data_IF_750710579692
#
_entry.id   IF_750710579692
#
_cell.length_a   1.000
_cell.length_b   1.000
_cell.length_c   1.000
_cell.angle_alpha   90.00
_cell.angle_beta   90.00
_cell.angle_gamma   90.00
#
_symmetry.space_group_name_H-M   'P 1'
#
loop_
_entity.id
_entity.type
_entity.pdbx_description
1 polymer ?
#
# COMPACT_ATOMS: atom_id res chain seq x y z
N UNK A 1 14.27 41.56 15.83
CA UNK A 1 14.80 40.71 16.62
C UNK A 1 13.59 39.38 15.85
N UNK A 2 14.36 38.84 15.47
CA UNK A 2 13.78 37.26 14.67
C UNK A 2 13.34 36.53 16.34
N UNK A 3 12.22 35.54 16.12
CA UNK A 3 11.30 35.49 17.32
C UNK A 3 12.28 33.95 17.35
N UNK A 4 13.14 34.01 18.01
CA UNK A 4 13.79 32.26 18.55
C UNK A 4 12.86 31.12 18.74
N UNK A 5 11.33 31.51 19.28
CA UNK A 5 10.36 30.61 19.42
C UNK A 5 9.83 30.46 17.98
N UNK A 6 9.97 31.12 17.21
CA UNK A 6 9.26 31.02 16.00
C UNK A 6 9.83 30.30 14.75
N UNK A 7 11.19 30.18 15.06
CA UNK A 7 12.41 29.24 14.51
C UNK A 7 11.97 27.72 14.91
N UNK A 8 12.33 27.94 16.50
CA UNK A 8 12.05 26.61 16.75
C UNK A 8 10.83 25.78 16.81
N UNK A 9 9.73 26.50 16.73
CA UNK A 9 7.94 25.84 15.94
C UNK A 9 8.54 25.10 14.39
N UNK A 10 9.03 26.35 13.55
CA UNK A 10 9.46 25.83 12.54
C UNK A 10 9.71 24.61 12.36
N UNK A 11 10.75 24.13 12.95
CA UNK A 11 11.80 23.34 12.95
C UNK A 11 11.17 21.77 13.55
N UNK A 12 10.44 21.92 14.50
CA UNK A 12 9.25 20.92 14.91
C UNK A 12 8.48 20.22 14.10
N UNK A 13 7.79 20.92 13.50
CA UNK A 13 6.58 21.30 12.07
C UNK A 13 7.58 20.51 10.99
N UNK A 14 8.74 21.06 10.93
CA UNK A 14 9.60 20.16 9.33
C UNK A 14 9.96 18.87 10.25
N UNK A 15 10.41 18.75 11.39
CA UNK A 15 10.77 17.19 12.13
C UNK A 15 9.29 16.68 11.56
N UNK A 16 8.40 16.62 12.60
CA UNK A 16 7.10 15.93 12.50
C UNK A 16 6.73 15.47 11.08
N UNK A 17 6.57 16.70 10.17
CA UNK A 17 6.51 16.19 9.15
C UNK A 17 7.07 15.33 8.52
N UNK A 18 8.57 15.15 8.27
CA UNK A 18 9.56 14.33 7.92
C UNK A 18 9.49 12.89 8.21
N UNK A 19 9.13 12.84 10.04
CA UNK A 19 8.98 11.40 10.69
C UNK A 19 7.72 10.65 9.83
N UNK A 20 6.43 11.83 9.78
CA UNK A 20 5.31 10.71 9.45
C UNK A 20 5.66 10.75 8.29
N UNK A 21 6.57 11.19 6.74
CA UNK A 21 6.57 10.72 5.77
C UNK A 21 7.36 9.58 5.76
N UNK A 22 8.48 9.32 6.37
CA UNK A 22 9.16 8.20 6.53
C UNK A 22 8.60 7.26 7.96
N UNK A 23 7.81 7.58 8.94
CA UNK A 23 6.72 6.46 9.53
C UNK A 23 5.52 5.80 8.28
N UNK A 24 5.19 6.65 7.40
CA UNK A 24 4.35 5.94 6.12
C UNK A 24 5.10 4.67 5.79
N UNK A 25 6.39 5.42 4.93
CA UNK A 25 7.15 4.43 3.86
C UNK A 25 7.87 3.38 4.55
N UNK A 26 8.07 3.60 5.90
CA UNK A 26 7.99 2.20 6.37
C UNK A 26 7.38 1.49 6.86
N UNK A 27 5.90 1.84 7.10
CA UNK A 27 5.12 0.84 7.44
C UNK A 27 4.95 0.41 5.83
N UNK A 28 4.52 0.57 4.81
CA UNK A 28 4.59 0.72 3.50
C UNK A 28 5.07 -0.48 2.77
N UNK A 29 6.66 -0.31 2.84
CA UNK A 29 7.89 -0.32 1.86
C UNK A 29 8.97 -1.41 2.90
N UNK A 30 9.09 -1.31 4.13
CA UNK A 30 10.02 -1.95 5.10
C UNK A 30 10.05 -3.37 4.44
N UNK A 31 11.11 -3.73 4.79
CA UNK A 31 11.62 -5.17 4.98
C UNK A 31 12.02 -5.52 6.13
N UNK A 32 11.52 -7.15 6.70
CA UNK A 32 11.89 -7.65 7.64
C UNK A 32 13.41 -7.51 7.70
N UNK A 33 13.69 -8.15 9.00
CA UNK A 33 15.70 -8.20 8.83
C UNK A 33 15.62 -9.59 9.41
N UNK A 34 14.41 -10.38 9.64
CA UNK A 34 14.38 -11.26 10.29
C UNK A 34 14.78 -12.34 9.02
N UNK A 35 15.39 -13.51 9.69
CA UNK A 35 15.65 -14.24 8.32
C UNK A 35 14.44 -15.82 9.12
N UNK A 36 14.60 -16.78 8.47
CA UNK A 36 13.86 -17.98 8.19
C UNK A 36 14.12 -18.58 9.07
N UNK A 37 15.35 -18.68 9.61
CA UNK A 37 15.37 -19.27 11.17
C UNK A 37 15.33 -18.56 12.44
N UNK A 38 14.30 -17.41 11.78
CA UNK A 38 14.11 -16.10 13.55
C UNK A 38 15.21 -15.64 14.11
N UNK A 39 16.47 -15.72 13.48
CA UNK A 39 17.14 -15.09 13.64
C UNK A 39 17.53 -13.20 12.84
N UNK A 40 17.59 -12.29 13.50
CA UNK A 40 17.74 -10.64 13.07
C UNK A 40 19.38 -10.62 12.35
N UNK A 41 19.45 -10.41 11.01
CA UNK A 41 21.12 -9.83 10.52
C UNK A 41 21.16 -8.81 10.53
N UNK A 42 21.01 -7.76 11.17
CA UNK A 42 21.56 -6.49 10.77
C UNK A 42 21.21 -6.34 12.43
N UNK A 43 23.10 -5.66 12.59
CA UNK A 43 23.39 -5.52 13.96
C UNK A 43 23.93 -4.27 13.62
N UNK A 44 23.62 -3.28 14.89
CA UNK A 44 24.34 -1.58 14.75
C UNK A 44 25.94 -2.24 15.32
N UNK A 45 26.94 -0.97 15.26
CA UNK A 45 28.24 -1.13 15.12
C UNK A 45 28.83 -1.32 16.71
N UNK A 46 27.61 -0.94 17.16
CA UNK A 46 27.66 -1.68 18.88
C UNK A 46 27.34 -3.28 19.10
N UNK A 47 27.31 -4.03 18.30
CA UNK A 47 26.30 -5.19 18.44
C UNK A 47 24.82 -5.29 18.49
N UNK A 48 24.52 -4.24 19.19
CA UNK A 48 23.18 -4.33 19.28
C UNK A 48 21.98 -5.11 17.90
N UNK A 49 21.21 -5.63 18.12
CA UNK A 49 20.26 -6.35 17.31
C UNK A 49 19.65 -5.20 16.58
N UNK A 50 19.01 -4.88 15.76
CA UNK A 50 18.13 -4.10 15.14
C UNK A 50 17.03 -4.90 14.53
N UNK A 51 15.62 -4.65 15.23
CA UNK A 51 14.82 -5.42 14.96
C UNK A 51 13.50 -4.59 14.07
N UNK A 52 13.74 -4.86 12.61
CA UNK A 52 12.40 -4.13 11.81
C UNK A 52 11.58 -5.12 11.41
N UNK A 53 10.22 -4.66 11.41
CA UNK A 53 8.90 -5.42 10.92
C UNK A 53 8.77 -5.27 9.70
N UNK A 54 8.10 -6.16 9.38
CA UNK A 54 7.58 -6.32 7.48
C UNK A 54 6.44 -5.03 7.21
N UNK A 55 6.75 -4.29 6.47
CA UNK A 55 5.94 -3.58 5.51
C UNK A 55 4.39 -4.38 5.23
N UNK A 56 3.91 -3.23 4.80
CA UNK A 56 2.30 -3.95 4.40
C UNK A 56 2.70 -5.04 2.73
N UNK A 57 3.72 -4.55 2.16
CA UNK A 57 3.99 -4.59 0.45
C UNK A 57 4.76 -6.10 0.75
N UNK A 58 5.79 -6.38 2.28
CA UNK A 58 6.62 -7.36 2.56
C UNK A 58 4.99 -8.75 2.79
N UNK A 59 4.23 -8.03 3.64
CA UNK A 59 3.22 -9.13 3.96
C UNK A 59 2.54 -9.57 3.08
N UNK A 60 1.81 -8.51 2.30
CA UNK A 60 0.78 -9.03 0.75
C UNK A 60 1.87 -9.93 0.28
N UNK A 61 2.93 -9.91 -0.02
CA UNK A 61 3.63 -11.07 -0.83
C UNK A 61 3.58 -12.34 -0.47
N UNK A 62 3.45 -12.55 0.69
CA UNK A 62 3.12 -14.21 0.93
C UNK A 62 1.63 -14.26 1.14
N UNK A 63 0.30 -13.36 0.79
CA UNK A 63 -1.01 -13.90 0.94
C UNK A 63 -1.63 -13.96 -0.55
N UNK A 64 -0.79 -13.89 -1.50
CA UNK A 64 -1.25 -13.33 -3.19
C UNK A 64 -1.23 -12.37 -3.95
N UNK A 65 -0.44 -12.59 -4.92
CA UNK A 65 -0.22 -11.46 -6.00
C UNK A 65 -0.67 -11.85 -6.83
N UNK A 66 -1.73 -11.27 -7.69
CA UNK A 66 -2.38 -11.43 -8.87
C UNK A 66 -1.60 -10.30 -10.21
N UNK A 67 -0.97 -10.96 -10.99
CA UNK A 67 -0.17 -10.31 -11.97
C UNK A 67 -1.50 -10.21 -13.06
N UNK A 68 -1.44 -8.62 -13.65
CA UNK A 68 -2.00 -8.88 -15.03
C UNK A 68 -1.17 -7.76 -15.86
N UNK A 69 -1.27 -8.11 -17.43
CA UNK A 69 -0.67 -7.54 -18.44
C UNK A 69 -1.55 -5.99 -18.56
N UNK A 70 -3.27 -6.66 -19.06
CA UNK A 70 -3.62 -5.16 -18.98
C UNK A 70 -4.81 -5.14 -18.15
N UNK A 71 -5.46 -4.01 -17.34
CA UNK A 71 -6.00 -3.58 -16.42
C UNK A 71 -7.60 -3.35 -16.87
N UNK A 72 -8.61 -4.22 -17.27
CA UNK A 72 -9.37 -4.44 -17.53
C UNK A 72 -10.42 -4.77 -15.81
N UNK A 73 -11.55 -4.11 -16.07
CA UNK A 73 -12.97 -4.11 -15.43
C UNK A 73 -13.29 -6.04 -14.97
N UNK A 74 -13.32 -6.34 -16.08
CA UNK A 74 -13.51 -7.84 -15.88
C UNK A 74 -12.35 -8.89 -15.26
N UNK A 75 -11.38 -8.68 -15.10
CA UNK A 75 -10.14 -8.80 -14.77
C UNK A 75 -10.02 -8.50 -12.97
N UNK A 76 -10.77 -7.48 -12.91
CA UNK A 76 -11.14 -6.63 -11.73
C UNK A 76 -12.16 -7.98 -11.03
N UNK A 77 -13.34 -7.84 -11.54
CA UNK A 77 -14.12 -8.48 -11.22
C UNK A 77 -14.23 -10.07 -11.14
N UNK A 78 -12.72 -10.37 -11.67
CA UNK A 78 -12.90 -12.12 -11.27
C UNK A 78 -11.51 -12.13 -9.96
N UNK A 79 -10.96 -10.73 -9.81
CA UNK A 79 -9.82 -11.11 -8.37
C UNK A 79 -10.88 -11.03 -7.35
N UNK A 80 -11.77 -9.90 -7.73
CA UNK A 80 -12.94 -9.61 -6.39
C UNK A 80 -13.88 -10.53 -6.37
N UNK A 81 -14.15 -11.92 -7.36
CA UNK A 81 -15.04 -13.13 -6.95
C UNK A 81 -13.90 -14.35 -6.32
N UNK A 82 -12.65 -14.51 -6.90
CA UNK A 82 -12.02 -14.91 -5.90
C UNK A 82 -11.23 -14.50 -4.55
N UNK A 83 -11.30 -13.33 -4.35
CA UNK A 83 -11.44 -13.12 -2.97
C UNK A 83 -12.54 -13.16 -1.77
N UNK A 84 -13.37 -13.03 -2.51
CA UNK A 84 -14.82 -13.26 -2.23
C UNK A 84 -15.40 -14.23 -1.84
N UNK A 85 -15.38 -15.35 -2.85
CA UNK A 85 -15.87 -16.69 -2.50
C UNK A 85 -15.78 -17.90 -1.63
N UNK A 86 -16.50 -18.06 -1.12
CA UNK A 86 -16.51 -19.19 0.25
C UNK A 86 -15.85 -18.43 1.45
N UNK A 87 -15.54 -17.00 1.78
CA UNK A 87 -14.85 -16.84 1.94
C UNK A 87 -15.32 -15.34 2.66
N UNK A 88 -16.21 -14.63 2.46
CA UNK A 88 -17.11 -13.69 2.72
C UNK A 88 -18.60 -13.70 3.08
N UNK A 89 -19.66 -13.67 3.95
CA UNK A 89 -21.19 -13.40 3.56
C UNK A 89 -21.48 -12.61 2.74
N UNK A 90 -22.35 -12.25 2.13
CA UNK A 90 -23.00 -11.80 0.58
C UNK A 90 -23.37 -10.69 1.10
N UNK A 91 -23.68 -10.05 2.88
CA UNK A 91 -23.88 -8.88 2.97
C UNK A 91 -22.67 -7.81 3.59
N UNK A 92 -21.90 -8.50 3.59
CA UNK A 92 -20.23 -7.78 4.49
C UNK A 92 -19.41 -7.51 2.85
N UNK A 93 -19.80 -7.92 1.81
CA UNK A 93 -18.82 -7.64 0.82
C UNK A 93 -18.13 -6.53 0.44
N UNK A 94 -17.47 -5.64 1.62
CA UNK A 94 -16.85 -4.14 1.02
C UNK A 94 -15.52 -4.46 0.98
N UNK A 95 -15.14 -3.89 -0.24
CA UNK A 95 -13.47 -4.12 -0.79
C UNK A 95 -12.79 -2.42 -0.75
N UNK A 96 -11.91 -1.92 -0.82
CA UNK A 96 -11.19 -0.87 -0.73
C UNK A 96 -10.35 -1.21 -1.80
N UNK A 97 -10.02 -0.63 -2.31
CA UNK A 97 -8.67 -0.58 -3.62
C UNK A 97 -7.75 0.75 -3.06
N UNK A 98 -6.87 0.09 -3.03
CA UNK A 98 -5.92 1.05 -2.35
C UNK A 98 -4.57 0.90 -3.78
N UNK A 99 -4.24 2.23 -4.34
CA UNK A 99 -4.20 2.06 -6.07
C UNK A 99 -3.11 3.55 -5.50
N UNK A 100 -1.80 3.81 -6.36
CA UNK A 100 -1.31 5.08 -6.74
C UNK A 100 -1.70 6.01 -7.64
N UNK A 101 -0.87 6.74 -8.09
CA UNK A 101 -1.69 8.17 -9.50
C UNK A 101 -1.86 6.71 -10.42
N UNK A 102 -0.84 6.06 -11.25
CA UNK A 102 -1.12 5.28 -12.30
C UNK A 102 -1.64 4.33 -11.87
N UNK A 103 -2.16 4.25 -11.34
CA UNK A 103 -3.65 2.60 -10.98
C UNK A 103 -4.81 3.45 -11.13
N UNK A 104 -4.66 4.49 -10.76
CA UNK A 104 -6.23 5.17 -10.53
C UNK A 104 -6.08 5.42 -12.05
N UNK A 105 -5.24 5.77 -13.27
CA UNK A 105 -5.83 6.50 -14.41
C UNK A 105 -5.88 5.31 -15.57
N UNK A 106 -5.25 4.14 -14.49
CA UNK A 106 -5.45 2.87 -15.32
C UNK A 106 -7.19 2.23 -15.41
N UNK A 107 -7.33 2.41 -13.86
CA UNK A 107 -8.80 2.09 -13.26
C UNK A 107 -10.32 2.88 -14.12
N UNK A 108 -9.53 4.46 -14.55
CA UNK A 108 -10.60 5.39 -15.16
C UNK A 108 -10.97 4.62 -16.26
N UNK A 109 -9.59 4.89 -16.94
CA UNK A 109 -9.55 4.40 -18.54
C UNK A 109 -9.94 2.89 -18.94
N UNK A 110 -10.23 1.87 -17.69
CA UNK A 110 -10.91 0.83 -18.00
C UNK A 110 -12.25 0.78 -17.69
N UNK A 111 -12.36 1.80 -16.76
CA UNK A 111 -14.32 1.99 -16.30
C UNK A 111 -14.86 3.24 -17.55
N UNK A 112 -13.71 3.95 -18.35
CA UNK A 112 -14.63 4.53 -19.59
C UNK A 112 -15.11 3.33 -20.67
N UNK A 113 -13.92 2.65 -21.21
CA UNK A 113 -13.87 1.14 -22.44
C UNK A 113 -14.98 0.81 -21.80
N UNK A 114 -15.31 0.21 -20.45
CA UNK A 114 -16.28 -0.53 -20.08
C UNK A 114 -17.68 0.06 -20.67
N UNK A 115 -17.42 1.50 -20.32
CA UNK A 115 -18.96 1.87 -20.71
C UNK A 115 -19.68 2.20 -21.91
N UNK A 116 -18.61 2.47 -22.44
CA UNK A 116 -18.58 2.33 -23.96
C UNK A 116 -19.46 1.36 -24.56
N UNK A 117 -19.06 -0.27 -24.38
CA UNK A 117 -19.81 -1.08 -24.42
C UNK A 117 -21.36 -1.54 -24.23
N UNK A 118 -21.60 -0.58 -23.38
CA UNK A 118 -22.95 -0.39 -22.79
C UNK A 118 -23.87 0.79 -23.18
N UNK A 119 -22.97 1.22 -24.85
CA UNK A 119 -24.29 2.67 -25.49
C UNK A 119 -25.50 2.16 -25.36
N UNK A 120 -26.69 2.69 -25.13
CA UNK A 120 -27.95 1.87 -25.30
C UNK A 120 -28.48 2.29 -26.74
N UNK A 121 -28.66 1.07 -27.57
CA UNK A 121 -29.22 1.57 -28.51
C UNK A 121 -30.68 1.69 -28.67
N UNK A 122 -30.67 3.60 -28.64
CA UNK A 122 -31.77 4.24 -29.21
C UNK A 122 -31.68 4.06 -30.82
#
# INVERSE_FOLDING_TARGET
MQDFTTWINYRDYEFEREFRLEKNRALMFARSNRGTNGEYYNKSNEGYVKKQGAGIRQQMEASGVEVYSDFSIEWLLSVLMDLSEGKLPTDDRHFVARTGERGAVQFHLALENHSQLFTPLF
#
